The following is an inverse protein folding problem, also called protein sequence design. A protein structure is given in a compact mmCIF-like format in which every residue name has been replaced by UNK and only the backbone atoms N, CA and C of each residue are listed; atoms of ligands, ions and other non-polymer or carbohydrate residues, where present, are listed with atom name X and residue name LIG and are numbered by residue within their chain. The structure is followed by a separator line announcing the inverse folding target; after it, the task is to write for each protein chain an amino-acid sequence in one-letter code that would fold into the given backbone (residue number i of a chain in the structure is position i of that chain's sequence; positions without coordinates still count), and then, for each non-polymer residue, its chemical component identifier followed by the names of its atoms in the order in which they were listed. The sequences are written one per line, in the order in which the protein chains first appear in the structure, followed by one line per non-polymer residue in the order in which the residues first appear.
data_IF_342223960856
#
_entry.id   IF_342223960856
#
_cell.length_a   1.000
_cell.length_b   1.000
_cell.length_c   1.000
_cell.angle_alpha   90.00
_cell.angle_beta   90.00
_cell.angle_gamma   90.00
#
_symmetry.space_group_name_H-M   'P 1'
#
loop_
_entity.id
_entity.type
_entity.pdbx_description
1 polymer ?
#
# COMPACT_ATOMS: atom_id res chain seq x y z
N UNK A 1 -33.45 -7.55 2.32
CA UNK A 1 -33.44 -6.69 2.04
C UNK A 1 -32.15 -5.16 2.36
N UNK A 2 -32.35 -5.24 3.70
CA UNK A 2 -31.18 -4.03 4.19
C UNK A 2 -29.77 -4.89 3.84
N UNK A 3 -29.75 -6.57 4.25
CA UNK A 3 -28.61 -6.93 3.84
C UNK A 3 -28.26 -7.31 2.72
N UNK A 4 -29.45 -7.58 1.63
CA UNK A 4 -29.18 -7.50 0.32
C UNK A 4 -28.57 -6.16 -0.45
N UNK A 5 -29.14 -5.09 0.01
CA UNK A 5 -28.59 -4.11 -0.31
C UNK A 5 -27.16 -3.81 -0.19
N UNK A 6 -26.70 -3.70 1.31
CA UNK A 6 -25.18 -3.81 1.66
C UNK A 6 -24.73 -4.62 0.73
N UNK A 7 -24.89 -6.06 0.23
CA UNK A 7 -23.87 -7.14 -0.26
C UNK A 7 -23.78 -6.56 -1.70
N UNK A 8 -24.87 -5.90 -2.64
CA UNK A 8 -24.64 -5.60 -3.47
C UNK A 8 -23.41 -4.39 -3.85
N UNK A 9 -23.64 -3.29 -2.63
CA UNK A 9 -23.02 -2.09 -2.79
C UNK A 9 -21.87 -2.37 -2.35
N UNK A 10 -20.95 -4.00 -1.71
CA UNK A 10 -20.17 -4.23 -1.64
C UNK A 10 -19.45 -4.77 -3.10
N UNK A 11 -20.13 -5.45 -3.51
CA UNK A 11 -19.77 -6.38 -4.36
C UNK A 11 -19.44 -5.32 -5.46
N UNK A 12 -20.22 -4.17 -5.89
CA UNK A 12 -19.40 -2.80 -6.62
C UNK A 12 -18.70 -2.44 -6.20
N UNK A 13 -18.27 -2.51 -5.02
CA UNK A 13 -17.04 -1.49 -4.66
C UNK A 13 -15.66 -2.56 -4.73
N UNK A 14 -15.92 -3.76 -4.72
CA UNK A 14 -15.03 -4.95 -4.81
C UNK A 14 -13.96 -4.62 -6.06
N UNK A 15 -14.71 -4.60 -7.21
CA UNK A 15 -13.48 -4.35 -8.58
C UNK A 15 -12.69 -2.79 -8.31
N UNK A 16 -13.04 -1.63 -7.85
CA UNK A 16 -12.31 -1.03 -7.23
C UNK A 16 -11.45 -0.97 -6.21
N UNK A 17 -11.62 -1.61 -5.25
CA UNK A 17 -10.70 -2.22 -3.88
C UNK A 17 -9.75 -3.06 -4.48
N UNK A 18 -9.80 -4.02 -5.15
CA UNK A 18 -9.29 -5.10 -6.05
C UNK A 18 -8.12 -4.60 -6.92
N UNK A 19 -8.96 -3.04 -7.49
CA UNK A 19 -7.71 -2.67 -8.90
C UNK A 19 -7.05 -1.79 -7.81
N UNK A 20 -6.77 -1.78 -6.68
CA UNK A 20 -6.25 -0.71 -6.13
C UNK A 20 -4.79 -2.02 -5.89
N UNK A 21 -4.94 -2.73 -5.43
CA UNK A 21 -4.17 -3.82 -4.85
C UNK A 21 -3.04 -3.92 -5.28
N UNK A 22 -3.12 -4.52 -6.60
CA UNK A 22 -1.88 -4.18 -7.47
C UNK A 22 -0.71 -2.28 -7.31
N UNK A 23 -1.85 -1.51 -7.54
CA UNK A 23 -1.05 -0.36 -7.39
C UNK A 23 -0.25 -0.41 -5.98
N UNK A 24 -1.15 -0.38 -4.49
CA UNK A 24 -0.55 -0.61 -3.79
C UNK A 24 0.84 -1.23 -3.65
N UNK A 25 0.86 -2.60 -3.82
CA UNK A 25 1.75 -3.72 -3.45
C UNK A 25 2.66 -2.96 -4.33
N UNK A 26 2.76 -2.82 -5.60
CA UNK A 26 3.83 -1.79 -6.73
C UNK A 26 4.41 -0.88 -5.69
N UNK A 27 3.63 -0.11 -5.42
CA UNK A 27 4.09 1.55 -4.27
C UNK A 27 4.72 0.68 -3.10
N UNK A 28 4.42 -0.03 -2.10
CA UNK A 28 5.27 -0.72 -1.12
C UNK A 28 6.64 -1.38 -1.77
N UNK A 29 6.61 -1.89 -2.36
CA UNK A 29 7.54 -2.80 -3.23
C UNK A 29 8.81 -1.92 -3.86
N UNK A 30 8.42 -0.78 -4.16
CA UNK A 30 9.62 0.59 -4.73
C UNK A 30 9.76 1.26 -3.56
N UNK A 31 8.89 1.08 -2.48
CA UNK A 31 9.49 1.94 -1.05
C UNK A 31 10.52 1.30 -0.36
N UNK A 32 10.23 -0.34 -0.30
CA UNK A 32 11.07 -1.27 0.39
C UNK A 32 12.85 -1.59 -0.38
N UNK A 33 12.77 -1.22 -1.59
CA UNK A 33 13.74 -1.18 -2.55
C UNK A 33 14.44 0.27 -2.62
N UNK A 34 14.15 1.11 -1.94
CA UNK A 34 14.38 2.20 -1.83
C UNK A 34 15.38 2.36 -0.24
N UNK A 35 14.55 1.80 0.57
CA UNK A 35 15.03 1.77 2.16
C UNK A 35 15.94 0.50 1.91
N UNK A 36 16.21 -0.24 1.43
CA UNK A 36 17.18 -1.20 1.25
C UNK A 36 18.34 0.04 0.03
N UNK A 37 18.16 0.22 -0.92
CA UNK A 37 19.19 0.84 -1.46
C UNK A 37 20.24 1.78 -0.53
N UNK A 38 19.37 2.98 0.22
CA UNK A 38 20.15 3.58 1.22
C UNK A 38 20.78 3.35 2.63
N UNK A 39 20.47 1.54 2.58
CA UNK A 39 21.54 1.02 3.47
C UNK A 39 20.87 0.24 4.94
N UNK A 40 19.61 0.27 4.70
CA UNK A 40 19.04 -0.19 5.75
C UNK A 40 18.88 -1.89 5.77
N UNK A 41 18.68 -2.84 6.43
CA UNK A 41 18.77 -4.05 6.20
C UNK A 41 17.26 -4.56 5.61
N UNK A 42 16.70 -5.64 5.01
CA UNK A 42 15.44 -5.99 4.41
C UNK A 42 14.54 -6.24 5.54
N UNK A 43 15.03 -6.84 7.07
CA UNK A 43 14.45 -6.66 8.26
C UNK A 43 13.71 -5.24 8.64
N UNK A 44 14.85 -4.14 8.87
CA UNK A 44 14.63 -2.83 9.16
C UNK A 44 13.48 -2.24 7.86
N UNK A 45 14.05 -2.60 6.60
CA UNK A 45 12.52 -1.91 5.49
C UNK A 45 11.26 -3.09 5.59
N UNK A 46 11.19 -3.77 5.62
CA UNK A 46 9.53 -4.57 6.06
C UNK A 46 9.27 -4.00 7.44
N UNK A 47 10.08 -3.81 8.48
CA UNK A 47 9.31 -3.17 9.73
C UNK A 47 8.95 -1.73 9.40
N UNK A 48 9.58 -0.96 8.74
CA UNK A 48 9.29 0.42 7.87
C UNK A 48 8.11 0.30 7.54
N UNK A 49 8.16 -0.47 6.60
CA UNK A 49 6.41 -0.41 5.85
C UNK A 49 5.74 -1.01 6.23
N UNK A 50 5.72 -2.39 7.63
CA UNK A 50 4.72 -2.63 7.90
C UNK A 50 4.03 -1.52 8.69
N UNK A 51 4.85 -0.51 9.78
CA UNK A 51 4.34 0.69 10.50
C UNK A 51 4.02 1.67 9.76
N UNK A 52 4.41 2.29 8.47
CA UNK A 52 4.39 3.35 7.52
C UNK A 52 3.45 3.04 6.82
N UNK A 53 2.83 2.24 6.00
CA UNK A 53 2.38 1.81 5.03
C UNK A 53 2.96 2.37 3.65
N UNK A 54 1.89 2.60 3.06
CA UNK A 54 2.18 3.17 2.04
C UNK A 54 2.82 4.95 1.41
N UNK A 55 1.87 5.06 2.44
CA UNK A 55 2.48 6.76 3.09
C UNK A 55 3.60 7.14 3.47
N UNK A 56 4.79 6.05 3.89
CA UNK A 56 6.09 6.44 4.05
C UNK A 56 6.99 6.73 3.16
N UNK A 57 6.78 5.60 2.23
CA UNK A 57 7.41 5.81 0.44
C UNK A 57 6.66 7.04 -0.32
N UNK A 58 5.71 7.88 0.32
CA UNK A 58 5.25 8.98 -0.92
C UNK A 58 5.52 10.22 -0.07
N UNK A 59 6.30 10.31 1.27
CA UNK A 59 6.86 11.33 1.89
C UNK A 59 8.10 11.45 1.63
N UNK A 60 8.79 10.52 0.89
CA UNK A 60 10.20 10.64 0.67
C UNK A 60 10.92 11.22 -0.78
N UNK A 61 9.75 11.75 -1.12
CA UNK A 61 9.91 12.49 -2.82
C UNK A 61 9.80 13.84 -3.09
N UNK A 62 9.29 14.76 -1.65
CA UNK A 62 9.22 15.84 -1.64
C UNK A 62 10.15 16.61 -0.27
N UNK A 63 11.48 16.51 -1.37
CA UNK A 63 12.53 17.20 -0.45
C UNK A 63 13.78 18.15 -1.91
N UNK A 64 13.21 19.20 -1.53
CA UNK A 64 13.91 20.54 -2.65
C UNK A 64 15.79 20.77 -2.13
#
# INVERSE_FOLDING_TARGET
MEFELSNDSLMKALPALLGAYPSVARALKAYFDELVKVGFSEAQALHIISVQGVMGGLNGGNGN
#
